data_IF_267697147575
#
_entry.id   IF_267697147575
#
_cell.length_a   1.000
_cell.length_b   1.000
_cell.length_c   1.000
_cell.angle_alpha   90.00
_cell.angle_beta   90.00
_cell.angle_gamma   90.00
#
_symmetry.space_group_name_H-M   'P 1'
#
loop_
_entity.id
_entity.type
_entity.pdbx_description
1 polymer ?
#
# COMPACT_ATOMS: atom_id res chain seq x y z
N UNK A 1 14.13 5.07 -3.25
CA UNK A 1 15.28 3.91 -2.85
C UNK A 1 14.91 4.51 -0.98
N UNK A 2 15.37 5.18 -0.80
CA UNK A 2 15.42 5.78 1.07
C UNK A 2 13.53 5.56 1.55
N UNK A 3 12.98 5.57 0.57
CA UNK A 3 11.14 5.62 1.18
C UNK A 3 10.94 4.42 0.74
N UNK A 4 11.34 3.32 -0.29
CA UNK A 4 10.91 2.25 -0.49
C UNK A 4 11.28 1.23 0.58
N UNK A 5 12.92 1.58 1.58
CA UNK A 5 13.22 0.77 2.71
C UNK A 5 12.23 0.74 3.45
N UNK A 6 11.57 2.58 4.25
CA UNK A 6 10.82 2.98 4.97
C UNK A 6 9.44 2.58 5.05
N UNK A 7 9.18 2.24 4.24
CA UNK A 7 7.73 1.47 2.98
C UNK A 7 7.92 -0.22 3.58
N UNK A 8 8.45 -0.82 3.42
CA UNK A 8 9.05 -1.89 3.85
C UNK A 8 9.31 -2.05 5.25
N UNK A 9 9.77 -1.66 6.40
CA UNK A 9 9.86 -1.25 7.55
C UNK A 9 8.71 -1.14 8.04
N UNK A 10 7.86 -0.04 7.49
CA UNK A 10 6.60 0.29 8.42
C UNK A 10 5.48 -0.38 8.09
N UNK A 11 5.34 -1.05 7.01
CA UNK A 11 4.51 -2.37 6.82
C UNK A 11 4.56 -3.47 7.67
N UNK A 12 5.82 -3.83 7.52
CA UNK A 12 6.13 -5.28 8.48
C UNK A 12 6.04 -4.95 9.74
N UNK A 13 6.68 -4.17 10.52
CA UNK A 13 6.48 -4.08 11.50
C UNK A 13 5.38 -2.98 12.38
N UNK A 14 4.61 -3.14 13.47
CA UNK A 14 4.15 -2.01 13.81
C UNK A 14 4.47 -0.81 13.95
N UNK A 15 4.69 -0.04 12.92
CA UNK A 15 4.79 1.20 12.59
C UNK A 15 3.79 1.87 13.04
N UNK A 16 3.56 3.40 13.38
CA UNK A 16 2.52 4.15 13.43
C UNK A 16 1.60 3.86 12.44
N UNK A 17 0.22 3.61 12.46
CA UNK A 17 -0.49 3.84 11.46
C UNK A 17 -0.66 5.06 10.17
N UNK A 18 -0.49 6.40 10.69
CA UNK A 18 -0.47 7.46 9.96
C UNK A 18 0.53 7.65 9.59
N UNK A 19 1.53 7.41 10.39
CA UNK A 19 3.21 7.76 9.43
C UNK A 19 3.15 6.48 8.07
N UNK A 20 2.70 5.31 8.89
CA UNK A 20 2.58 4.17 7.64
C UNK A 20 1.53 4.96 6.15
N UNK A 21 0.65 5.13 6.25
CA UNK A 21 0.05 5.69 5.20
C UNK A 21 0.45 6.99 4.64
N UNK A 22 0.84 7.57 5.40
CA UNK A 22 1.95 8.75 5.09
C UNK A 22 2.49 8.29 3.79
N UNK A 23 3.52 7.20 3.97
CA UNK A 23 4.75 6.98 2.94
C UNK A 23 3.92 6.44 2.20
N UNK A 24 2.64 5.35 1.97
CA UNK A 24 2.12 4.79 1.28
C UNK A 24 1.68 5.60 0.35
N UNK A 25 0.95 6.83 0.56
CA UNK A 25 0.70 7.70 -0.46
C UNK A 25 1.36 8.78 -1.19
N UNK A 26 2.60 9.29 -0.99
CA UNK A 26 4.06 9.73 -1.16
C UNK A 26 4.10 8.45 -2.17
N UNK A 27 4.11 7.22 -1.68
CA UNK A 27 4.42 6.27 -2.70
C UNK A 27 3.70 6.42 -3.89
N UNK A 28 2.11 6.65 -3.58
CA UNK A 28 1.21 7.12 -5.17
C UNK A 28 1.49 7.85 -5.99
N UNK A 29 1.58 8.97 -5.05
CA UNK A 29 2.30 10.22 -6.07
C UNK A 29 3.63 10.46 -6.95
N UNK A 30 4.43 9.52 -6.43
CA UNK A 30 5.33 9.38 -7.26
C UNK A 30 5.45 7.93 -8.27
N UNK A 31 4.08 7.84 -8.08
CA UNK A 31 3.95 6.10 -9.40
C UNK A 31 3.33 6.73 -10.36
N UNK A 32 3.40 6.26 -11.63
CA UNK A 32 3.03 6.90 -12.58
C UNK A 32 1.66 6.46 -12.71
N UNK A 33 0.47 7.34 -13.18
CA UNK A 33 -1.02 6.57 -13.06
C UNK A 33 -1.49 5.16 -13.89
N UNK A 34 -1.22 5.02 -14.65
CA UNK A 34 -0.91 3.88 -15.56
C UNK A 34 -0.21 2.38 -15.46
N UNK A 35 0.23 2.59 -13.85
CA UNK A 35 1.06 1.64 -12.88
C UNK A 35 0.31 1.03 -11.82
N UNK A 36 -0.03 -0.75 -11.74
CA UNK A 36 -0.54 -0.58 -10.94
C UNK A 36 0.43 -0.56 -9.36
N UNK A 37 1.14 -0.39 -9.13
CA UNK A 37 2.00 0.04 -8.45
C UNK A 37 1.57 1.25 -7.03
N UNK A 38 0.75 2.08 -8.15
CA UNK A 38 -0.01 2.98 -7.29
C UNK A 38 -1.24 2.14 -6.89
N UNK A 39 -2.11 1.35 -7.24
CA UNK A 39 -3.53 0.72 -6.65
C UNK A 39 -2.93 -0.81 -5.73
N UNK A 40 -1.91 -0.83 -5.52
CA UNK A 40 -1.05 -1.62 -4.23
C UNK A 40 -1.00 -1.07 -3.33
N UNK A 41 -0.31 -0.03 -3.43
CA UNK A 41 0.28 1.41 -2.06
C UNK A 41 -1.08 2.16 -2.00
N UNK A 42 -1.73 2.05 -2.41
CA UNK A 42 -3.03 2.80 -1.59
C UNK A 42 -3.87 1.78 -0.71
N UNK A 43 -4.12 0.54 -1.33
CA UNK A 43 -4.81 -0.41 -1.14
C UNK A 43 -3.96 -0.87 0.60
N UNK A 44 -2.35 -0.92 -0.06
CA UNK A 44 -2.08 -1.46 1.80
C UNK A 44 -2.16 -0.39 2.32
N UNK A 45 -1.88 0.68 1.88
CA UNK A 45 -2.30 2.35 3.29
C UNK A 45 -3.46 1.68 4.13
N UNK A 46 -4.84 1.62 3.18
CA UNK A 46 -5.79 1.02 3.73
C UNK A 46 -6.01 -0.01 4.86
N UNK A 47 -5.48 -0.97 4.45
CA UNK A 47 -5.05 -2.26 5.22
C UNK A 47 -4.33 -1.68 6.15
N UNK A 48 -3.53 -1.26 6.20
CA UNK A 48 -2.46 -0.91 7.86
C UNK A 48 -3.63 0.03 8.18
N UNK A 49 -4.28 0.86 8.28
CA UNK A 49 -5.29 1.54 8.97
C UNK A 49 -6.13 0.99 9.42
N UNK A 50 -6.88 -0.11 8.85
CA UNK A 50 -7.84 -1.16 9.03
C UNK A 50 -7.45 -2.17 10.40
N UNK A 51 -5.85 -2.59 10.61
CA UNK A 51 -5.28 -3.68 11.12
C UNK A 51 -4.93 -2.39 12.53
N UNK A 52 -4.20 -1.63 12.48
CA UNK A 52 -3.48 -0.85 13.19
C UNK A 52 -4.15 0.59 13.79
N UNK A 53 -4.87 1.10 13.28
CA UNK A 53 -5.59 2.77 13.86
C UNK A 53 -6.11 2.24 15.02
N UNK A 54 -6.38 3.56 16.06
CA UNK A 54 -7.20 3.33 17.18
C UNK A 54 -8.88 4.03 16.64
N UNK A 55 -10.25 4.13 16.52
CA UNK A 55 -11.40 3.80 16.17
C UNK A 55 -11.04 5.68 15.81
N UNK A 56 -10.85 6.71 16.61
CA UNK A 56 -10.64 7.60 16.30
C UNK A 56 -10.23 8.65 15.00
N UNK A 57 -8.99 7.56 14.90
CA UNK A 57 -8.22 7.86 13.69
C UNK A 57 -8.20 6.76 12.69
N UNK A 58 -9.12 5.96 12.91
CA UNK A 58 -9.44 4.99 12.23
C UNK A 58 -10.99 5.21 10.80
N UNK A 59 -11.21 5.91 11.49
CA UNK A 59 -12.22 6.69 10.48
C UNK A 59 -12.00 8.13 9.26
N UNK A 60 -11.03 8.93 9.98
CA UNK A 60 -10.88 10.07 9.58
C UNK A 60 -9.61 9.39 8.59
N UNK A 61 -9.05 8.96 8.41
CA UNK A 61 -7.76 7.84 7.76
C UNK A 61 -8.37 7.10 6.76
N UNK A 62 -9.43 6.03 6.90
CA UNK A 62 -10.04 5.27 6.34
C UNK A 62 -11.00 6.16 5.34
N UNK A 63 -11.45 7.16 5.96
CA UNK A 63 -12.30 8.31 4.96
C UNK A 63 -11.19 8.86 3.66
N UNK A 64 -10.21 9.20 4.03
CA UNK A 64 -8.57 9.67 3.38
C UNK A 64 -8.64 8.46 2.44
N UNK A 65 -8.35 7.49 3.06
CA UNK A 65 -7.47 6.45 1.67
C UNK A 65 -8.57 5.84 1.02
N UNK A 66 -9.88 5.85 1.41
CA UNK A 66 -11.40 5.09 0.68
C UNK A 66 -10.77 6.33 -1.42
N UNK A 67 -11.01 8.16 -0.78
CA UNK A 67 -10.73 8.89 -1.83
C UNK A 67 -9.84 8.72 -2.28
N UNK A 68 -8.13 8.56 -1.56
CA UNK A 68 -7.24 7.98 -2.48
C UNK A 68 -7.53 6.47 -3.53
N UNK A 69 -7.85 5.47 -3.07
CA UNK A 69 -8.25 4.58 -3.99
C UNK A 69 -9.29 5.06 -5.04
N UNK A 70 -10.34 5.81 -5.06
CA UNK A 70 -11.03 6.49 -6.03
C UNK A 70 -10.12 7.23 -6.54
N UNK A 71 -9.45 8.12 -6.49
CA UNK A 71 -8.80 8.84 -7.57
C UNK A 71 -7.87 7.52 -8.17
N UNK A 72 -6.98 6.61 -7.76
CA UNK A 72 -6.31 6.02 -8.31
C UNK A 72 -6.96 5.06 -9.05
N UNK A 73 -8.21 4.68 -9.03
CA UNK A 73 -8.80 3.86 -9.91
C UNK A 73 -9.59 4.42 -10.87
N UNK A 74 -9.62 6.04 -10.89
CA UNK A 74 -10.10 6.47 -11.78
C UNK A 74 -8.51 7.20 -12.88
N UNK A 75 -7.54 7.26 -12.26
CA UNK A 75 -6.69 7.93 -13.04
C UNK A 75 -6.11 6.40 -13.68
N UNK A 76 -5.96 5.34 -12.99
CA UNK A 76 -5.22 4.05 -13.63
C UNK A 76 -6.40 3.60 -14.78
N UNK A 77 -7.74 3.42 -14.28
CA UNK A 77 -8.73 2.60 -15.29
C UNK A 77 -9.92 3.72 -15.55
N UNK A 78 -9.90 4.64 -15.60
CA UNK A 78 -11.37 5.47 -15.89
C UNK A 78 -12.38 4.96 -14.86
N UNK A 79 -12.13 4.78 -13.81
CA UNK A 79 -13.33 4.27 -13.04
C UNK A 79 -14.06 5.32 -12.53
N UNK A 80 -15.66 5.45 -12.44
CA UNK A 80 -16.55 6.44 -12.70
C UNK A 80 -17.79 5.69 -11.41
N UNK A 81 -17.43 5.10 -11.40
CA UNK A 81 -18.57 4.14 -10.49
C UNK A 81 -18.11 3.01 -9.33
N UNK A 82 -19.37 2.69 -7.78
CA UNK A 82 -18.93 1.71 -7.57
C UNK A 82 -18.77 0.24 -7.66
N UNK A 83 -19.60 0.68 -8.95
CA UNK A 83 -19.79 -1.04 -9.64
C UNK A 83 -18.52 -1.56 -10.25
N UNK A 84 -17.97 -0.42 -11.08
CA UNK A 84 -16.95 -0.29 -11.64
C UNK A 84 -15.53 -0.69 -10.93
N UNK A 85 -15.65 0.23 -9.47
CA UNK A 85 -14.55 -0.14 -8.69
C UNK A 85 -14.24 -1.20 -7.95
N UNK A 86 -15.55 -2.09 -7.76
CA UNK A 86 -15.47 -3.30 -7.45
C UNK A 86 -14.66 -4.58 -8.00
N UNK A 87 -15.39 -4.04 -9.59
CA UNK A 87 -14.65 -4.85 -10.77
C UNK A 87 -13.07 -4.98 -10.94
N UNK A 88 -13.20 -3.23 -10.68
CA UNK A 88 -11.20 -3.12 -10.84
C UNK A 88 -10.53 -3.88 -9.37
N UNK A 89 -11.34 -3.30 -8.61
CA UNK A 89 -10.43 -4.23 -6.96
C UNK A 89 -10.26 -5.75 -7.44
N UNK A 90 -11.46 -6.23 -8.05
CA UNK A 90 -11.01 -7.86 -8.18
C UNK A 90 -10.21 -8.16 -9.31
N UNK A 91 -10.27 -7.31 -10.73
CA UNK A 91 -9.38 -7.64 -12.09
C UNK A 91 -7.43 -7.55 -11.40
N UNK A 92 -8.20 -6.69 -10.43
CA UNK A 92 -6.40 -6.36 -9.94
C UNK A 92 -6.42 -7.13 -8.21
N UNK A 93 -7.51 -8.28 -7.94
CA UNK A 93 -6.45 -9.17 -6.82
C UNK A 93 -6.85 -8.44 -5.42
N UNK A 94 -6.87 -7.08 -5.46
CA UNK A 94 -6.71 -5.43 -4.44
C UNK A 94 -7.26 -6.31 -3.21
N UNK A 95 -7.86 -7.00 -3.24
CA UNK A 95 -8.81 -7.54 -1.91
C UNK A 95 -8.38 -8.58 -0.64
N UNK A 96 -7.39 -9.31 -1.58
CA UNK A 96 -6.55 -10.19 -0.28
C UNK A 96 -5.37 -9.86 -0.13
N UNK A 97 -5.02 -9.54 0.66
CA UNK A 97 -3.54 -8.99 1.42
C UNK A 97 -2.48 -10.38 1.40
N UNK A 98 -3.08 -11.48 0.85
CA UNK A 98 -1.92 -12.68 0.39
C UNK A 98 -1.21 -12.26 -0.81
N UNK A 99 -2.51 -12.12 -1.64
CA UNK A 99 -2.17 -11.33 -3.01
C UNK A 99 -1.43 -10.00 -2.65
N UNK A 100 -1.66 -9.11 -2.19
CA UNK A 100 -1.46 -7.40 -2.68
C UNK A 100 0.11 -7.07 -2.20
N UNK A 101 0.13 -7.74 -0.78
CA UNK A 101 1.10 -7.52 -0.16
C UNK A 101 2.56 -8.40 -0.87
N UNK A 102 2.78 -9.30 -1.26
CA UNK A 102 3.63 -9.89 -1.96
C UNK A 102 4.01 -8.64 -3.33
N UNK A 103 3.18 -7.97 -4.09
CA UNK A 103 3.30 -7.11 -5.12
C UNK A 103 3.74 -6.07 -4.38
N UNK A 104 2.96 -5.42 -3.31
CA UNK A 104 4.03 -4.33 -2.79
C UNK A 104 5.55 -4.59 -2.98
N UNK A 105 5.84 -5.64 -1.88
CA UNK A 105 7.67 -5.58 -1.96
C UNK A 105 8.30 -6.02 -3.04
N UNK A 106 7.16 -6.33 -4.21
CA UNK A 106 7.98 -6.11 -5.70
C UNK A 106 8.05 -5.11 -5.99
N UNK A 107 7.06 -3.96 -5.64
CA UNK A 107 6.99 -2.73 -6.71
C UNK A 107 8.66 -2.28 -5.49
N UNK A 108 8.65 -2.19 -4.49
CA UNK A 108 9.58 -1.74 -3.71
C UNK A 108 10.84 -2.00 -4.15
N UNK A 109 11.07 -3.59 -4.28
CA UNK A 109 12.31 -4.49 -4.71
C UNK A 109 12.89 -3.00 -6.29
N UNK A 110 11.62 -2.82 -6.99
CA UNK A 110 12.11 -2.66 -8.43
C UNK A 110 12.66 -0.99 -7.89
N UNK A 111 11.88 -0.33 -7.14
CA UNK A 111 12.42 0.94 -6.28
C UNK A 111 13.96 1.19 -5.68
N UNK A 112 14.27 0.23 -5.18
CA UNK A 112 15.31 -0.04 -3.97
C UNK A 112 16.42 -0.36 -4.82
N UNK A 113 15.83 -1.79 -5.56
CA UNK A 113 17.54 -2.30 -6.36
C UNK A 113 17.97 -2.88 -5.64
N UNK A 114 19.50 -2.59 -6.11
CA UNK A 114 20.43 -3.66 -5.33
C UNK A 114 20.86 -2.39 -3.79
N UNK A 115 20.37 -1.67 -3.25
CA UNK A 115 20.91 -0.52 -2.54
C UNK A 115 20.19 -0.91 -1.02
N UNK A 116 19.49 -1.89 -0.67
CA UNK A 116 18.98 -2.50 1.02
C UNK A 116 19.91 -2.44 1.39
N UNK A 117 19.61 -1.60 2.76
CA UNK A 117 20.64 -1.03 3.97
C UNK A 117 20.61 -2.91 4.73
N UNK A 118 19.25 -3.49 5.12
CA UNK A 118 18.74 -4.90 5.57
C UNK A 118 18.93 -5.62 4.75
N UNK A 119 19.09 -7.07 5.56
CA UNK A 119 18.43 -8.50 4.79
C UNK A 119 17.06 -8.33 4.81
N UNK A 120 15.83 -8.64 4.20
CA UNK A 120 14.87 -8.46 4.61
C UNK A 120 14.39 -10.09 4.48
N UNK A 121 15.18 -10.89 4.36
CA UNK A 121 14.86 -12.27 4.44
C UNK A 121 15.42 -13.12 5.64
N UNK A 122 16.38 -12.26 6.05
CA UNK A 122 16.90 -12.70 7.50
C UNK A 122 15.59 -11.89 8.54
N UNK A 123 14.75 -10.40 8.34
CA UNK A 123 14.35 -10.11 8.90
C UNK A 123 13.04 -10.72 9.11
N UNK A 124 12.27 -11.31 7.96
CA UNK A 124 11.18 -11.89 7.70
C UNK A 124 11.31 -13.45 8.84
N UNK A 125 12.00 -14.06 9.07
CA UNK A 125 12.23 -15.58 9.29
C UNK A 125 12.32 -15.26 11.06
N UNK A 126 12.53 -14.28 11.29
CA UNK A 126 11.94 -13.70 12.82
C UNK A 126 10.78 -12.83 13.35
N UNK A 127 9.87 -12.67 12.44
CA UNK A 127 8.66 -12.68 12.53
C UNK A 127 7.72 -13.53 13.58
N UNK A 128 7.13 -13.19 14.49
CA UNK A 128 5.96 -14.80 14.89
C UNK A 128 4.89 -15.07 13.54
N UNK A 129 4.78 -16.36 13.76
CA UNK A 129 3.24 -16.66 13.02
C UNK A 129 2.49 -16.42 13.33
#
# INVERSE_FOLDING_TARGET
AVLGMGIWLAVTFPVDPEVTAAMLIHLVDETPDNADGAAVAAITARYVVDLRAADDQHENLGFLLNNLIAMVAQRHSNVQDQGALDRWLDRLQLRDPQVFLPRLAQVLDAIVGDRWWFDRDVLRTRLPD
#
